data_IF_170463011576
#
_entry.id   IF_170463011576
#
_cell.length_a   1.000
_cell.length_b   1.000
_cell.length_c   1.000
_cell.angle_alpha   90.00
_cell.angle_beta   90.00
_cell.angle_gamma   90.00
#
_symmetry.space_group_name_H-M   'P 1'
#
loop_
_entity.id
_entity.type
_entity.pdbx_description
1 polymer ?
#
# COMPACT_ATOMS: atom_id res chain seq x y z
N UNK A 1 2.31 4.31 -3.24
CA UNK A 1 1.24 5.79 -3.11
C UNK A 1 0.91 5.34 -1.72
N UNK A 2 0.29 6.22 -0.78
CA UNK A 2 -0.86 6.06 -0.11
C UNK A 2 -1.98 7.02 -0.46
N UNK A 3 -3.20 6.81 -0.59
CA UNK A 3 -4.21 7.50 -1.08
C UNK A 3 -5.21 7.16 -0.01
N UNK A 4 -5.92 8.81 0.46
CA UNK A 4 -7.35 8.18 1.65
C UNK A 4 -7.87 10.01 0.87
N UNK A 5 -8.83 10.37 1.84
CA UNK A 5 -10.19 11.15 1.35
C UNK A 5 -9.25 12.85 1.43
N UNK A 6 -8.18 12.60 2.55
CA UNK A 6 -7.51 13.91 2.85
C UNK A 6 -6.36 14.04 2.22
N UNK A 7 -5.61 13.23 1.53
CA UNK A 7 -4.32 13.07 1.39
C UNK A 7 -4.20 11.70 0.16
N UNK A 8 -3.36 12.50 -0.86
CA UNK A 8 -2.69 11.27 -1.52
C UNK A 8 -1.24 11.75 -1.85
N UNK A 9 -0.49 10.68 -1.49
CA UNK A 9 0.89 10.82 -1.08
C UNK A 9 1.76 9.87 -2.47
N UNK A 10 2.93 10.29 -3.26
CA UNK A 10 3.85 9.36 -2.99
C UNK A 10 4.96 9.01 -2.78
N UNK A 11 5.34 8.18 -1.97
CA UNK A 11 6.50 7.93 -1.47
C UNK A 11 7.48 6.59 -2.03
N UNK A 12 8.71 7.13 -2.19
CA UNK A 12 10.26 6.87 -2.83
C UNK A 12 10.60 5.74 -2.15
N UNK A 13 10.50 4.84 -2.53
CA UNK A 13 11.10 3.36 -2.08
C UNK A 13 12.29 3.13 -3.08
N UNK A 14 13.51 2.11 -2.21
CA UNK A 14 14.40 1.22 -3.36
C UNK A 14 13.74 0.07 -3.59
N UNK A 15 14.16 0.14 -5.21
CA UNK A 15 13.57 -1.24 -5.55
C UNK A 15 13.84 -2.18 -4.92
N UNK A 16 12.85 -3.26 -5.04
CA UNK A 16 13.06 -4.20 -4.12
C UNK A 16 12.23 -4.27 -2.53
N UNK A 17 12.34 -2.81 -2.34
CA UNK A 17 11.84 -2.66 -0.62
C UNK A 17 10.38 -3.49 -0.66
N UNK A 18 10.39 -4.26 0.79
CA UNK A 18 9.51 -5.02 1.32
C UNK A 18 8.38 -4.09 1.85
N UNK A 19 7.11 -4.43 1.98
CA UNK A 19 5.95 -3.64 2.48
C UNK A 19 6.24 -2.99 3.77
N UNK A 20 6.45 -3.91 4.29
CA UNK A 20 7.29 -3.22 6.11
C UNK A 20 8.45 -2.07 6.03
N UNK A 21 8.98 -2.56 5.15
CA UNK A 21 10.40 -1.02 4.72
C UNK A 21 9.77 -0.18 4.18
N UNK A 22 8.92 -0.44 3.45
CA UNK A 22 7.91 0.91 2.56
C UNK A 22 7.32 1.52 3.77
N UNK A 23 6.30 0.45 4.48
CA UNK A 23 5.58 1.46 5.43
C UNK A 23 6.59 2.20 6.37
N UNK A 24 7.84 1.85 6.65
CA UNK A 24 9.04 2.87 7.46
C UNK A 24 9.54 4.03 6.70
N UNK A 25 9.02 4.11 5.32
CA UNK A 25 8.80 5.72 4.87
C UNK A 25 7.82 6.26 5.40
N UNK A 26 6.93 6.10 5.61
CA UNK A 26 5.55 6.98 6.24
C UNK A 26 6.34 7.14 7.44
N UNK A 27 6.21 5.92 8.15
CA UNK A 27 6.77 6.17 9.89
C UNK A 27 7.27 4.78 10.52
N UNK A 28 8.22 5.37 11.44
CA UNK A 28 8.87 3.86 11.99
C UNK A 28 8.22 3.31 12.62
N UNK A 29 6.81 3.85 13.31
CA UNK A 29 5.82 3.23 14.05
C UNK A 29 5.10 2.21 13.04
N UNK A 30 5.24 2.10 11.66
CA UNK A 30 4.08 1.42 10.68
C UNK A 30 5.12 0.14 10.65
N UNK A 31 6.24 0.80 10.51
CA UNK A 31 7.54 -0.04 9.94
C UNK A 31 7.67 -1.43 11.48
N UNK A 32 7.69 -1.01 12.60
CA UNK A 32 7.99 -1.59 13.76
C UNK A 32 6.45 -2.31 13.80
N UNK A 33 5.12 -2.12 14.16
CA UNK A 33 3.76 -2.32 14.14
C UNK A 33 3.20 -2.93 12.72
N UNK A 34 4.01 -3.54 11.90
CA UNK A 34 3.59 -3.96 10.20
C UNK A 34 2.87 -5.48 10.58
N UNK A 35 1.07 -5.10 10.43
CA UNK A 35 0.53 -6.04 10.66
C UNK A 35 0.32 -7.40 8.67
N UNK A 36 0.23 -6.05 7.81
CA UNK A 36 -0.22 -6.14 6.66
C UNK A 36 -0.41 -4.76 5.82
N UNK A 37 -0.39 -5.35 4.48
CA UNK A 37 -0.32 -4.48 3.58
C UNK A 37 -1.78 -4.62 2.59
N UNK A 38 -2.54 -3.95 2.40
CA UNK A 38 -3.95 -3.63 1.34
C UNK A 38 -3.37 -3.69 0.04
N UNK A 39 -2.96 -3.66 -0.80
CA UNK A 39 -2.26 -3.57 -2.24
C UNK A 39 -2.81 -3.78 -3.49
N UNK A 40 -3.27 -2.61 -3.97
CA UNK A 40 -3.95 -2.20 -5.25
C UNK A 40 -2.81 -1.73 -6.15
N UNK A 41 -2.54 -2.26 -7.35
CA UNK A 41 -2.35 -1.84 -8.82
C UNK A 41 -2.37 -0.14 -8.95
N UNK A 42 -1.66 0.27 -9.41
CA UNK A 42 -2.38 1.58 -10.28
C UNK A 42 -3.26 1.65 -11.48
N UNK A 43 -2.85 0.16 -12.23
CA UNK A 43 -3.79 0.42 -13.57
C UNK A 43 -5.26 0.17 -12.94
N UNK A 44 -5.53 -1.01 -11.92
CA UNK A 44 -6.64 -1.32 -11.59
C UNK A 44 -6.99 0.15 -10.69
N UNK A 45 -6.63 1.03 -10.06
CA UNK A 45 -7.14 1.79 -9.58
C UNK A 45 -7.69 3.04 -10.53
N UNK A 46 -6.70 2.76 -11.50
CA UNK A 46 -6.97 3.83 -12.61
C UNK A 46 -8.17 3.32 -13.34
N UNK A 47 -8.62 1.92 -13.28
CA UNK A 47 -9.66 1.26 -14.63
C UNK A 47 -10.84 1.52 -13.28
N UNK A 48 -10.48 1.16 -12.16
CA UNK A 48 -11.75 1.17 -11.33
C UNK A 48 -12.51 2.82 -10.23
N UNK A 49 -11.14 3.55 -10.43
CA UNK A 49 -11.54 4.75 -10.12
C UNK A 49 -11.80 5.39 -8.45
N UNK A 50 -12.01 3.77 -7.52
CA UNK A 50 -11.75 4.11 -6.29
C UNK A 50 -11.29 2.84 -5.86
N UNK A 51 -10.55 3.12 -4.23
CA UNK A 51 -10.27 2.18 -3.35
C UNK A 51 -11.47 0.61 -3.07
N UNK A 52 -12.88 1.49 -2.68
CA UNK A 52 -13.69 0.72 -2.92
C UNK A 52 -14.23 -0.69 -3.80
N UNK A 53 -14.28 0.38 -4.83
CA UNK A 53 -14.72 -0.33 -6.16
C UNK A 53 -13.29 -1.54 -6.40
N UNK A 54 -12.38 -1.04 -6.39
CA UNK A 54 -11.25 -1.97 -6.40
C UNK A 54 -11.28 -3.31 -5.71
N UNK A 55 -11.96 -2.94 -4.02
CA UNK A 55 -12.18 -4.37 -3.44
C UNK A 55 -13.02 -5.01 -3.72
N UNK A 56 -14.07 -4.35 -3.73
CA UNK A 56 -15.58 -5.22 -4.52
C UNK A 56 -15.59 -5.66 -5.60
N UNK A 57 -14.38 -5.53 -6.74
CA UNK A 57 -14.55 -6.13 -7.83
C UNK A 57 -12.85 -7.36 -7.26
N UNK A 58 -12.79 -7.38 -5.99
CA UNK A 58 -12.20 -8.70 -5.72
C UNK A 58 -10.22 -8.20 -6.87
N UNK A 59 -10.06 -7.16 -6.60
CA UNK A 59 -8.71 -6.92 -7.23
C UNK A 59 -7.76 -6.05 -6.09
N UNK A 60 -8.05 -6.34 -4.96
CA UNK A 60 -7.18 -5.74 -4.02
C UNK A 60 -6.73 -7.12 -3.30
N UNK A 61 -5.20 -7.20 -3.26
CA UNK A 61 -4.60 -8.05 -2.42
C UNK A 61 -4.45 -8.06 -0.79
N UNK A 62 -4.06 -8.58 0.30
CA UNK A 62 -3.79 -8.39 1.09
C UNK A 62 -2.32 -9.16 1.21
N UNK A 63 -1.10 -7.92 1.38
CA UNK A 63 0.25 -8.97 1.40
C UNK A 63 0.90 -8.86 2.93
N UNK A 64 1.60 -9.65 2.94
CA UNK A 64 2.62 -9.85 4.11
C UNK A 64 3.27 -8.88 4.35
N UNK A 65 4.90 -9.26 5.50
CA UNK A 65 5.89 -8.29 5.68
C UNK A 65 6.75 -8.08 4.08
N UNK A 66 6.86 -9.42 3.79
CA UNK A 66 7.70 -9.89 2.72
C UNK A 66 7.60 -9.28 1.16
N UNK A 67 6.14 -8.90 0.96
CA UNK A 67 5.61 -8.53 -0.11
C UNK A 67 6.93 -7.45 -0.97
N UNK A 68 7.14 -7.36 -2.09
CA UNK A 68 7.96 -6.44 -2.94
C UNK A 68 7.33 -5.87 -3.26
N UNK A 69 7.32 -4.20 -2.94
CA UNK A 69 6.17 -3.04 -3.88
C UNK A 69 6.50 -3.03 -4.92
N UNK A 70 5.70 -2.84 -6.06
CA UNK A 70 5.86 -2.74 -7.51
C UNK A 70 5.74 -1.04 -7.50
N UNK A 71 6.55 -0.43 -7.87
CA UNK A 71 6.27 0.87 -8.68
C UNK A 71 4.43 0.98 -9.48
N UNK A 72 4.05 2.04 -8.78
CA UNK A 72 2.53 2.27 -8.71
C UNK A 72 1.62 1.70 -7.66
N UNK A 73 2.52 0.92 -7.16
CA UNK A 73 1.37 0.23 -6.04
C UNK A 73 0.54 1.67 -5.44
N UNK A 74 -0.82 0.98 -4.67
CA UNK A 74 -1.39 2.12 -3.73
C UNK A 74 -1.33 1.33 -2.97
N UNK A 75 -1.06 1.31 -1.82
CA UNK A 75 -0.92 0.49 -0.66
C UNK A 75 -1.85 1.27 1.03
N UNK A 76 -1.91 0.50 1.30
CA UNK A 76 -2.87 0.86 2.64
C UNK A 76 -2.22 0.05 3.74
N UNK A 77 -1.73 0.27 4.54
CA UNK A 77 -0.91 0.00 5.33
C UNK A 77 -1.71 -0.39 6.71
N UNK A 78 -1.78 -1.80 7.79
CA UNK A 78 -2.48 -1.78 8.62
C UNK A 78 -1.18 -2.46 9.56
N UNK A 79 -1.10 -1.43 11.13
CA UNK A 79 -0.06 -1.63 12.00
C UNK A 79 -1.00 -1.76 13.66
N UNK A 80 -0.24 -1.76 14.21
CA UNK A 80 -0.60 -1.48 15.67
C UNK A 80 0.31 -0.94 16.23
N UNK A 81 0.20 0.44 16.70
CA UNK A 81 1.09 1.13 17.63
C UNK A 81 1.17 0.55 19.27
#
# INVERSE_FOLDING_TARGET
FTAGPKEVRAWTVERGATAQRAAGKIHSDMERGFIRAEVIPFDVMSELGSEKAAKEAGRMTLEGRSYIVNDGDVLVIRFSA
#
